data_IF_180113327403
#
_entry.id   IF_180113327403
#
_cell.length_a   1.000
_cell.length_b   1.000
_cell.length_c   1.000
_cell.angle_alpha   90.00
_cell.angle_beta   90.00
_cell.angle_gamma   90.00
#
_symmetry.space_group_name_H-M   'P 1'
#
loop_
_entity.id
_entity.type
_entity.pdbx_description
1 polymer ?
#
# COMPACT_ATOMS: atom_id res chain seq x y z
N UNK A 1 -16.90 11.86 11.60
CA UNK A 1 -15.96 11.72 10.38
C UNK A 1 -15.77 10.33 9.70
N UNK A 2 -16.28 10.13 8.95
CA UNK A 2 -15.85 8.19 8.47
C UNK A 2 -14.90 8.25 8.70
N UNK A 3 -14.08 6.67 8.90
CA UNK A 3 -13.22 6.11 8.84
C UNK A 3 -13.00 5.38 7.51
N UNK A 4 -13.41 5.63 6.59
CA UNK A 4 -13.19 4.55 5.69
C UNK A 4 -11.71 4.43 5.15
N UNK A 5 -11.19 3.04 4.89
CA UNK A 5 -9.83 2.81 4.92
C UNK A 5 -9.77 2.28 3.45
N UNK A 6 -8.96 2.68 2.80
CA UNK A 6 -8.01 1.59 1.48
C UNK A 6 -6.93 1.25 2.11
N UNK A 7 -6.33 -0.09 1.81
CA UNK A 7 -5.54 -1.28 2.58
C UNK A 7 -4.55 -1.25 1.02
N UNK A 8 -3.31 -1.26 0.90
CA UNK A 8 -2.74 -1.35 -0.16
C UNK A 8 -1.34 -1.52 0.11
N UNK A 9 -0.73 -2.83 -0.51
CA UNK A 9 0.43 -3.42 0.01
C UNK A 9 -0.11 -4.85 0.83
N UNK A 10 0.44 -5.71 0.70
CA UNK A 10 0.29 -6.88 1.43
C UNK A 10 -1.16 -7.12 0.66
N UNK A 11 -1.30 -8.19 -0.18
CA UNK A 11 -2.25 -8.92 -0.84
C UNK A 11 -2.91 -9.40 0.29
N UNK A 12 -3.85 -8.65 1.42
CA UNK A 12 -3.73 -9.09 2.54
C UNK A 12 -4.84 -9.85 2.86
N UNK A 13 -3.96 -11.21 3.03
CA UNK A 13 -4.26 -11.90 3.97
C UNK A 13 -4.27 -12.27 5.37
N UNK A 14 -5.33 -11.99 5.67
CA UNK A 14 -5.73 -12.60 6.64
C UNK A 14 -5.08 -11.86 8.34
N UNK A 15 -5.31 -10.80 8.60
CA UNK A 15 -4.64 -10.18 9.72
C UNK A 15 -6.44 -10.62 10.71
N UNK A 16 -6.58 -11.56 11.17
CA UNK A 16 -7.90 -11.82 11.47
C UNK A 16 -8.07 -10.75 12.56
N UNK A 17 -6.69 -9.85 13.31
CA UNK A 17 -7.14 -9.10 14.38
C UNK A 17 -8.03 -7.50 13.65
N UNK A 18 -7.04 -7.15 12.78
CA UNK A 18 -7.55 -6.42 11.68
C UNK A 18 -8.96 -6.09 11.31
N UNK A 19 -9.16 -7.37 11.02
CA UNK A 19 -10.30 -7.72 10.85
C UNK A 19 -11.22 -7.79 11.30
N UNK A 20 -11.29 -8.54 12.85
CA UNK A 20 -12.33 -8.23 13.75
C UNK A 20 -11.96 -6.58 14.40
N UNK A 21 -11.53 -6.01 14.58
CA UNK A 21 -11.17 -4.83 15.22
C UNK A 21 -12.19 -3.59 13.67
N UNK A 22 -11.99 -3.63 12.90
CA UNK A 22 -12.91 -3.35 11.91
C UNK A 22 -14.34 -3.59 11.75
N UNK A 23 -14.73 -4.24 11.70
CA UNK A 23 -15.79 -5.39 12.12
C UNK A 23 -16.57 -4.58 13.64
N UNK A 24 -15.72 -4.88 14.58
CA UNK A 24 -16.16 -4.48 16.00
C UNK A 24 -16.13 -2.95 16.32
N UNK A 25 -15.97 -2.45 15.25
CA UNK A 25 -15.68 -0.55 15.39
C UNK A 25 -16.59 0.06 13.97
N UNK A 26 -17.70 -1.07 13.14
CA UNK A 26 -18.03 -0.80 12.19
C UNK A 26 -17.19 0.32 10.81
N UNK A 27 -15.83 -0.24 10.85
CA UNK A 27 -15.40 0.32 9.75
C UNK A 27 -14.96 0.06 8.80
N UNK A 28 -15.31 0.17 7.27
CA UNK A 28 -15.63 -0.51 6.31
C UNK A 28 -13.80 -0.44 5.49
N UNK A 29 -13.49 -1.00 4.85
CA UNK A 29 -12.37 -0.79 4.25
C UNK A 29 -12.32 -1.92 3.16
N UNK A 30 -11.29 -1.54 2.17
CA UNK A 30 -11.04 -2.05 1.03
C UNK A 30 -9.72 -2.46 0.73
N UNK A 31 -9.55 -3.68 0.61
CA UNK A 31 -8.03 -3.82 0.44
C UNK A 31 -8.03 -4.80 -1.06
N UNK A 32 -6.78 -4.16 -1.25
CA UNK A 32 -5.97 -5.08 -2.73
C UNK A 32 -5.34 -6.41 -2.90
N UNK A 33 -5.78 -7.14 -3.76
CA UNK A 33 -4.77 -8.12 -4.45
C UNK A 33 -4.40 -8.03 -5.77
N UNK A 34 -3.22 -8.88 -5.80
CA UNK A 34 -2.55 -8.46 -7.12
C UNK A 34 -3.42 -9.38 -8.16
N UNK A 35 -3.79 -8.39 -9.43
CA UNK A 35 -4.74 -8.88 -10.31
C UNK A 35 -3.49 -9.98 -11.11
N UNK A 36 -4.01 -11.48 -11.42
CA UNK A 36 -3.87 -12.30 -12.02
C UNK A 36 -4.25 -11.98 -13.40
N UNK A 37 -3.55 -12.59 -14.97
CA UNK A 37 -3.63 -12.17 -15.57
C UNK A 37 -4.61 -12.88 -16.67
N UNK A 38 -5.29 -13.58 -16.30
CA UNK A 38 -6.64 -15.20 -16.21
C UNK A 38 -7.19 -15.52 -15.75
N UNK A 39 -7.32 -15.11 -14.84
CA UNK A 39 -9.13 -14.90 -13.57
C UNK A 39 -9.52 -13.67 -13.83
N UNK A 40 -10.70 -13.52 -14.31
CA UNK A 40 -11.43 -12.14 -13.61
C UNK A 40 -11.88 -12.84 -12.39
N UNK A 41 -10.91 -11.84 -11.71
CA UNK A 41 -10.84 -12.05 -9.99
C UNK A 41 -11.93 -11.78 -9.57
N UNK A 42 -12.62 -12.89 -8.78
CA UNK A 42 -13.80 -12.99 -8.32
C UNK A 42 -13.93 -11.63 -7.28
N UNK A 43 -14.46 -10.75 -7.84
CA UNK A 43 -14.91 -9.64 -6.77
C UNK A 43 -15.35 -10.44 -5.74
N UNK A 44 -14.90 -10.53 -4.68
CA UNK A 44 -15.21 -10.95 -3.03
C UNK A 44 -16.44 -10.16 -2.83
N UNK A 45 -17.73 -10.08 -3.21
CA UNK A 45 -18.84 -9.59 -2.41
C UNK A 45 -18.59 -8.71 -1.50
N UNK A 46 -19.07 -7.15 -1.32
CA UNK A 46 -19.03 -6.92 0.19
C UNK A 46 -19.33 -7.75 1.08
N UNK A 47 -18.56 -8.20 2.42
CA UNK A 47 -18.82 -9.06 3.32
C UNK A 47 -18.80 -8.30 4.42
N UNK A 48 -19.99 -7.59 4.47
CA UNK A 48 -20.22 -6.70 5.76
C UNK A 48 -19.28 -5.39 6.11
N UNK A 49 -18.27 -4.99 6.00
CA UNK A 49 -17.06 -4.20 6.58
C UNK A 49 -15.82 -4.41 5.41
N UNK A 50 -15.51 -5.59 4.52
CA UNK A 50 -14.47 -5.77 4.05
C UNK A 50 -15.01 -5.94 1.94
N UNK A 51 -13.89 -5.38 1.51
CA UNK A 51 -13.83 -5.59 -0.21
C UNK A 51 -12.88 -5.99 -0.42
N UNK A 52 -12.56 -6.98 -2.05
CA UNK A 52 -10.94 -6.70 -2.03
C UNK A 52 -11.26 -6.16 -3.69
N UNK A 53 -10.38 -5.54 -3.93
CA UNK A 53 -10.16 -5.10 -5.33
C UNK A 53 -8.84 -5.56 -5.93
N UNK A 54 -8.88 -5.95 -7.28
CA UNK A 54 -7.47 -6.81 -7.82
C UNK A 54 -7.12 -5.63 -7.83
N UNK A 55 -5.59 -5.25 -8.30
CA UNK A 55 -4.83 -3.98 -8.53
C UNK A 55 -3.80 -4.74 -9.52
N UNK A 56 -3.11 -4.06 -10.50
CA UNK A 56 -1.88 -4.34 -11.28
C UNK A 56 -0.71 -3.12 -11.05
N UNK A 57 -0.02 -3.71 -10.39
CA UNK A 57 1.39 -2.71 -9.30
C UNK A 57 1.96 -1.94 -10.04
N UNK A 58 2.25 -2.49 -11.19
CA UNK A 58 3.23 -1.64 -12.34
C UNK A 58 2.24 -1.08 -13.15
N UNK A 59 1.10 -0.75 -13.20
CA UNK A 59 0.15 0.05 -13.81
C UNK A 59 -0.22 1.70 -13.34
N UNK A 60 0.15 3.11 -13.87
CA UNK A 60 -0.92 4.01 -13.18
C UNK A 60 -1.77 4.07 -13.17
N UNK A 61 -2.32 3.21 -14.58
CA UNK A 61 -3.84 3.80 -14.95
C UNK A 61 -4.80 2.74 -13.80
N UNK A 62 -3.82 1.52 -13.22
CA UNK A 62 -4.78 0.64 -12.63
C UNK A 62 -4.50 1.40 -11.48
N UNK A 63 -3.99 1.89 -10.63
CA UNK A 63 -3.81 2.68 -9.86
C UNK A 63 -4.78 3.79 -9.49
N UNK A 64 -4.98 4.79 -10.69
CA UNK A 64 -6.50 5.41 -10.73
C UNK A 64 -7.35 4.71 -10.55
N UNK A 65 -7.68 3.47 -11.29
CA UNK A 65 -9.11 2.57 -11.40
C UNK A 65 -9.06 2.25 -10.13
N UNK A 66 -8.40 1.79 -9.96
CA UNK A 66 -8.25 1.38 -7.98
C UNK A 66 -9.09 1.73 -7.20
N UNK A 67 -8.61 3.28 -7.16
CA UNK A 67 -8.78 4.61 -6.23
C UNK A 67 -10.63 4.63 -6.45
N UNK A 68 -10.62 4.85 -8.19
CA UNK A 68 -12.21 4.74 -8.24
C UNK A 68 -13.29 3.90 -7.59
N UNK A 69 -12.63 2.16 -7.81
CA UNK A 69 -13.26 1.82 -7.57
C UNK A 69 -13.68 1.14 -5.86
N UNK A 70 -12.48 2.17 -5.28
CA UNK A 70 -12.83 2.31 -3.78
C UNK A 70 -13.65 3.10 -3.35
N UNK A 71 -13.51 4.10 -3.93
CA UNK A 71 -14.45 5.16 -3.50
C UNK A 71 -15.96 4.40 -4.05
N UNK A 72 -16.17 4.23 -4.60
CA UNK A 72 -17.52 2.89 -5.17
C UNK A 72 -17.85 2.49 -4.21
N UNK A 73 -17.00 1.58 -3.79
CA UNK A 73 -17.46 0.60 -2.52
C UNK A 73 -17.47 1.38 -0.92
N UNK A 74 -16.74 2.50 -0.77
CA UNK A 74 -16.42 3.31 0.44
C UNK A 74 -17.29 4.33 0.37
N UNK A 75 -18.10 4.79 -0.98
CA UNK A 75 -18.57 6.45 -0.80
C UNK A 75 -17.31 7.26 -0.87
N UNK A 76 -16.16 7.00 -0.18
CA UNK A 76 -15.05 8.08 0.42
C UNK A 76 -14.14 7.61 0.54
N UNK A 77 -12.60 7.67 0.13
CA UNK A 77 -11.28 6.90 0.66
C UNK A 77 -10.90 8.27 2.24
N UNK A 78 -10.74 7.93 3.43
CA UNK A 78 -10.91 8.67 4.31
C UNK A 78 -9.10 8.73 4.83
N UNK A 79 -8.51 7.25 4.95
CA UNK A 79 -7.73 6.77 4.72
C UNK A 79 -6.70 5.66 4.26
N UNK A 80 -5.29 5.99 3.75
CA UNK A 80 -4.90 5.00 3.18
C UNK A 80 -3.71 4.17 3.82
N UNK A 81 -3.53 3.04 4.23
CA UNK A 81 -2.73 2.42 4.82
C UNK A 81 -1.67 1.77 3.83
N UNK A 82 -0.92 1.80 3.54
CA UNK A 82 0.39 1.54 2.35
C UNK A 82 1.26 0.41 2.81
N UNK A 83 1.29 -0.83 2.98
CA UNK A 83 2.33 -1.68 3.95
C UNK A 83 3.13 -2.70 2.52
N UNK A 84 4.17 -2.05 2.97
CA UNK A 84 5.65 -2.75 2.59
C UNK A 84 5.87 -4.15 3.33
N UNK A 85 5.59 -5.25 3.04
CA UNK A 85 6.02 -6.82 3.76
C UNK A 85 7.08 -7.71 3.16
N UNK A 86 8.43 -6.89 3.56
CA UNK A 86 9.41 -7.32 3.16
C UNK A 86 9.41 -9.05 2.83
N UNK A 87 9.10 -9.84 4.01
CA UNK A 87 9.20 -11.58 3.99
C UNK A 87 7.80 -11.86 2.65
N UNK A 88 6.83 -11.17 2.65
CA UNK A 88 5.90 -11.45 1.88
C UNK A 88 6.14 -11.41 0.71
N UNK A 89 6.76 -10.16 -0.29
CA UNK A 89 7.84 -9.96 -1.14
C UNK A 89 8.90 -10.97 -1.36
N UNK A 90 9.59 -11.39 -0.17
CA UNK A 90 10.55 -12.16 -0.81
C UNK A 90 9.67 -13.56 -1.29
N UNK A 91 8.58 -14.26 -0.72
CA UNK A 91 7.91 -15.19 -1.18
C UNK A 91 7.59 -15.09 -2.64
N UNK A 92 6.97 -13.93 -2.45
CA UNK A 92 5.77 -13.39 -4.31
C UNK A 92 7.53 -13.51 -5.43
N UNK A 93 8.00 -12.59 -4.85
CA UNK A 93 9.44 -13.12 -6.07
C UNK A 93 10.28 -13.66 -6.06
N UNK A 94 10.57 -15.04 -4.91
CA UNK A 94 11.32 -15.92 -5.13
C UNK A 94 11.41 -16.35 -6.82
N UNK A 95 10.39 -16.56 -7.00
CA UNK A 95 10.38 -17.69 -8.30
C UNK A 95 10.92 -16.72 -9.39
N UNK A 96 11.46 -15.66 -9.77
CA UNK A 96 11.77 -14.85 -10.96
C UNK A 96 12.98 -15.19 -11.16
N UNK A 97 13.17 -16.10 -12.45
CA UNK A 97 14.70 -16.62 -12.89
C UNK A 97 15.62 -15.31 -13.33
N UNK A 98 15.06 -14.64 -14.28
CA UNK A 98 15.58 -13.49 -14.90
C UNK A 98 14.53 -12.02 -14.64
N UNK A 99 15.29 -11.05 -15.01
CA UNK A 99 14.69 -9.62 -14.65
C UNK A 99 13.70 -9.14 -13.82
N UNK A 100 14.33 -9.87 -12.43
CA UNK A 100 13.30 -9.40 -11.08
C UNK A 100 13.38 -7.99 -10.98
N UNK A 101 14.84 -7.39 -11.07
CA UNK A 101 14.91 -5.94 -10.71
C UNK A 101 14.07 -4.81 -11.21
N UNK A 102 13.60 -4.97 -12.35
CA UNK A 102 12.56 -3.84 -13.37
C UNK A 102 11.11 -4.48 -12.68
N UNK A 103 10.73 -5.55 -12.54
CA UNK A 103 9.32 -6.16 -11.78
C UNK A 103 9.43 -5.39 -10.81
N UNK A 104 10.66 -5.59 -9.77
CA UNK A 104 10.44 -5.04 -8.09
C UNK A 104 10.59 -3.70 -8.62
N UNK A 105 11.32 -2.66 -9.69
CA UNK A 105 11.30 -1.57 -9.57
C UNK A 105 9.71 -1.01 -9.86
N UNK A 106 9.52 -1.57 -10.91
CA UNK A 106 7.77 -1.00 -11.56
C UNK A 106 6.76 -1.61 -10.40
N UNK A 107 6.49 -2.47 -9.31
CA UNK A 107 5.86 -2.80 -8.53
C UNK A 107 5.88 -2.78 -7.99
N UNK A 108 7.01 -2.47 -7.03
CA UNK A 108 7.16 -2.37 -5.77
C UNK A 108 7.87 -1.01 -5.40
N UNK A 109 7.94 0.05 -6.31
CA UNK A 109 8.54 0.96 -6.20
C UNK A 109 7.84 2.47 -6.88
N UNK A 110 7.80 2.27 -8.60
CA UNK A 110 6.93 3.00 -8.69
C UNK A 110 5.06 2.93 -8.39
N UNK A 111 4.89 1.63 -8.30
CA UNK A 111 3.85 1.53 -7.85
C UNK A 111 3.15 2.39 -6.70
N UNK A 112 4.25 2.39 -5.37
CA UNK A 112 3.95 3.50 -4.35
C UNK A 112 3.86 4.19 -4.09
N UNK A 113 4.52 5.29 -5.34
CA UNK A 113 4.52 6.35 -5.89
C UNK A 113 3.34 7.07 -7.24
N UNK A 114 2.95 6.10 -7.76
CA UNK A 114 1.52 6.55 -9.00
C UNK A 114 0.70 6.29 -8.08
N UNK A 115 0.25 5.56 -6.58
CA UNK A 115 -1.00 5.35 -5.65
C UNK A 115 -0.79 6.59 -4.99
N UNK A 116 -0.24 6.84 -4.04
CA UNK A 116 0.36 7.89 -3.26
C UNK A 116 0.03 9.83 -4.27
N UNK A 117 0.41 9.69 -5.56
CA UNK A 117 0.52 10.72 -5.99
C UNK A 117 -1.29 11.04 -6.45
N UNK A 118 -1.59 9.94 -7.26
CA UNK A 118 -2.79 10.11 -7.33
C UNK A 118 -4.00 9.74 -6.01
N UNK A 119 -3.99 9.48 -4.76
CA UNK A 119 -4.70 9.75 -3.88
C UNK A 119 -4.74 10.87 -3.18
N UNK A 120 -3.35 11.55 -3.20
CA UNK A 120 -2.98 12.98 -2.55
C UNK A 120 -3.99 14.11 -3.63
N UNK A 121 -4.05 13.74 -4.76
CA UNK A 121 -4.91 14.54 -5.73
C UNK A 121 -6.22 14.41 -4.87
N UNK A 122 -7.02 13.56 -4.88
CA UNK A 122 -8.08 13.07 -4.67
C UNK A 122 -8.20 14.13 -2.91
N UNK A 123 -6.99 13.93 -2.00
CA UNK A 123 -7.27 14.40 -0.58
C UNK A 123 -7.21 15.90 -0.82
N UNK A 124 -6.23 16.55 -1.85
CA UNK A 124 -6.35 18.05 -2.36
C UNK A 124 -7.95 18.67 -2.32
N UNK A 125 -8.47 17.66 -3.73
CA UNK A 125 -9.83 17.81 -3.65
C UNK A 125 -10.85 18.20 -2.81
N UNK A 126 -10.59 17.28 -1.37
CA UNK A 126 -11.73 16.83 -0.12
C UNK A 126 -11.13 17.88 0.57
N UNK A 127 -9.77 18.21 0.45
CA UNK A 127 -9.05 19.26 1.72
C UNK A 127 -8.69 18.06 2.65
N UNK A 128 -9.34 16.94 2.89
CA UNK A 128 -8.79 15.84 3.98
C UNK A 128 -8.55 14.30 3.23
N UNK A 129 -7.96 13.56 4.34
CA UNK A 129 -7.27 12.54 4.21
C UNK A 129 -6.03 12.23 4.89
N UNK A 130 -5.75 10.71 4.67
CA UNK A 130 -4.22 10.55 5.58
C UNK A 130 -3.56 9.18 5.04
N UNK A 131 -2.59 9.34 4.70
CA UNK A 131 -1.65 8.33 5.02
C UNK A 131 -1.05 7.67 6.19
N UNK A 132 -0.81 6.15 6.57
CA UNK A 132 -0.11 5.55 7.41
C UNK A 132 0.88 4.76 6.12
N UNK A 133 1.86 4.54 6.08
CA UNK A 133 2.86 3.81 5.77
C UNK A 133 3.65 3.13 6.79
N UNK A 134 3.56 1.84 6.32
CA UNK A 134 3.85 0.87 7.66
C UNK A 134 4.82 -0.38 7.04
N UNK A 135 5.51 0.00 7.36
CA UNK A 135 7.14 -1.00 7.04
C UNK A 135 7.20 -2.44 7.87
N UNK A 136 7.05 -3.84 7.60
CA UNK A 136 7.48 -5.11 7.75
C UNK A 136 9.06 -5.21 7.56
N UNK A 137 10.28 -4.66 8.08
CA UNK A 137 11.34 -4.40 7.76
C UNK A 137 12.21 -5.98 7.64
N UNK A 138 13.29 -6.14 6.57
CA UNK A 138 13.98 -7.15 6.76
C UNK A 138 15.35 -6.07 7.27
N UNK A 139 16.34 -6.34 8.28
CA UNK A 139 17.69 -5.64 8.13
C UNK A 139 18.55 -6.93 7.74
N UNK A 140 19.23 -6.13 7.15
CA UNK A 140 20.76 -6.21 6.37
C UNK A 140 21.71 -7.17 7.97
N UNK A 141 22.17 -8.23 7.47
CA UNK A 141 23.48 -8.61 8.30
C UNK A 141 24.50 -7.56 8.96
N UNK A 142 24.94 -6.69 8.05
CA UNK A 142 25.90 -5.68 8.19
C UNK A 142 25.22 -4.58 8.99
N UNK A 143 23.85 -4.67 9.68
CA UNK A 143 23.43 -3.54 10.34
C UNK A 143 22.91 -3.99 11.78
N UNK A 144 23.34 -5.40 11.44
CA UNK A 144 22.64 -5.76 12.69
C UNK A 144 23.31 -6.22 13.77
N UNK A 145 22.94 -6.13 15.06
CA UNK A 145 23.81 -6.68 16.25
C UNK A 145 23.11 -8.00 16.47
N UNK A 146 23.71 -9.07 15.39
CA UNK A 146 23.38 -10.47 16.02
C UNK A 146 22.02 -10.76 16.02
N UNK A 147 21.57 -11.58 14.79
CA UNK A 147 20.49 -12.51 14.78
C UNK A 147 19.48 -11.24 13.78
N UNK A 148 20.12 -10.91 12.79
CA UNK A 148 19.14 -10.50 11.67
C UNK A 148 18.66 -11.53 10.50
N UNK A 149 17.70 -11.34 9.97
CA UNK A 149 16.71 -11.79 9.09
C UNK A 149 17.86 -11.63 7.63
N UNK A 150 18.84 -12.90 6.89
CA UNK A 150 18.88 -12.67 6.05
C UNK A 150 18.53 -11.86 4.57
N UNK A 151 19.04 -10.81 4.29
CA UNK A 151 18.60 -10.38 2.95
C UNK A 151 19.07 -11.46 1.49
N UNK A 152 18.54 -11.94 1.16
CA UNK A 152 17.97 -12.95 0.36
C UNK A 152 17.86 -11.48 -1.27
N UNK A 153 17.40 -10.84 -1.44
CA UNK A 153 17.28 -10.36 -2.43
C UNK A 153 17.86 -8.50 -2.36
N UNK A 154 18.77 -8.29 -3.02
CA UNK A 154 19.15 -7.16 -2.69
C UNK A 154 18.33 -5.99 -3.35
N UNK A 155 17.66 -6.31 -4.79
CA UNK A 155 16.74 -5.43 -5.36
C UNK A 155 15.21 -5.03 -4.83
N UNK A 156 14.98 -6.18 -4.12
CA UNK A 156 13.64 -6.28 -3.00
C UNK A 156 14.28 -5.51 -1.86
N UNK A 157 15.69 -5.24 -0.46
CA UNK A 157 16.21 -4.35 -0.15
C UNK A 157 15.99 -3.13 -0.82
N UNK A 158 16.43 -3.16 -1.98
CA UNK A 158 16.55 -1.57 -2.25
C UNK A 158 14.67 -1.16 -2.70
N UNK A 159 14.24 -1.79 -2.59
CA UNK A 159 12.56 -1.48 -2.73
C UNK A 159 12.01 -0.89 -1.77
N UNK A 160 12.33 -1.42 -0.42
CA UNK A 160 11.93 -1.25 0.96
C UNK A 160 12.80 0.03 1.65
N UNK A 161 14.32 0.04 1.04
CA UNK A 161 14.55 1.78 1.78
C UNK A 161 13.86 2.50 0.68
N UNK A 162 14.00 2.51 -0.70
CA UNK A 162 13.11 3.13 -1.11
C UNK A 162 11.61 3.84 -0.83
N UNK A 163 10.94 2.87 0.00
CA UNK A 163 9.53 2.89 0.13
C UNK A 163 10.01 3.94 1.70
N UNK A 164 10.60 3.46 2.39
CA UNK A 164 10.87 4.61 3.82
C UNK A 164 11.31 5.89 3.03
N UNK A 165 11.99 6.20 2.02
CA UNK A 165 12.47 7.60 1.87
C UNK A 165 11.33 8.19 0.96
N UNK A 166 10.76 7.41 0.88
CA UNK A 166 9.05 8.49 0.24
C UNK A 166 8.81 8.56 0.94
N UNK A 167 8.10 7.62 2.22
CA UNK A 167 7.47 7.87 3.04
C UNK A 167 7.85 9.56 3.71
N UNK A 168 9.41 9.30 4.20
CA UNK A 168 9.53 10.44 5.02
C UNK A 168 9.74 11.86 4.07
N UNK A 169 9.80 11.38 2.59
CA UNK A 169 9.99 12.46 2.08
C UNK A 169 8.20 13.48 1.82
N UNK A 170 6.93 12.28 1.53
CA UNK A 170 6.09 12.63 1.37
C UNK A 170 5.02 13.09 2.35
N UNK A 171 5.77 13.18 3.91
CA UNK A 171 5.56 13.25 5.09
C UNK A 171 6.26 14.79 5.32
N UNK A 172 7.44 14.95 4.82
CA UNK A 172 7.82 15.95 5.00
C UNK A 172 7.56 17.21 4.10
N UNK A 173 7.40 16.92 2.26
CA UNK A 173 6.17 18.17 1.68
C UNK A 173 5.61 18.14 2.09
N UNK A 174 4.80 17.15 3.03
CA UNK A 174 3.03 18.21 3.53
C UNK A 174 2.70 18.40 4.48
N UNK A 175 3.83 18.49 5.15
CA UNK A 175 3.97 18.77 6.71
C UNK A 175 4.71 20.60 6.37
N UNK A 176 5.12 21.06 5.34
CA UNK A 176 5.88 21.84 5.26
C UNK A 176 4.62 22.90 3.91
N UNK A 177 3.85 22.40 3.57
CA UNK A 177 2.85 23.07 2.91
C UNK A 177 1.57 23.92 4.21
N UNK A 178 1.63 22.65 5.39
CA UNK A 178 0.11 23.34 6.79
C UNK A 178 1.50 24.43 7.08
N UNK A 179 2.27 24.35 7.08
CA UNK A 179 3.18 25.66 7.84
C UNK A 179 2.55 26.75 6.95
N UNK A 180 2.54 26.72 5.56
CA UNK A 180 2.16 27.88 4.66
C UNK A 180 0.60 28.24 4.55
N UNK A 181 0.05 27.27 5.22
CA UNK A 181 -1.61 27.40 5.48
C UNK A 181 -2.03 27.55 6.48
N UNK A 182 -1.83 29.18 7.34
CA UNK A 182 -1.95 28.70 8.82
C UNK A 182 -3.41 27.92 8.96
N UNK A 183 -3.67 27.76 9.79
CA UNK A 183 -4.85 26.61 10.59
C UNK A 183 -4.60 27.39 12.10
N UNK A 184 -6.01 28.05 12.04
CA UNK A 184 -5.92 28.56 13.89
C UNK A 184 -6.57 26.98 14.08
#
# INVERSE_FOLDING_TARGET
MKNNILLIGKDFLENEAFVAYCKGKEIPFVCTTKAQAKSEGKETAFQGTKSIVPWNRASNLSSMNLIIRAETLLDSIDRVLLYFDYDHFTEEYSQLEKNHFQIIADELIASYQYITENILERFKEKKQGGFIFLLKEAVPLFRSSKNSVEVNNPALYAAQEAFVAFAEMTAYRYSQKLENSVVL
#
